data_IF_066014206996
#
_entry.id   IF_066014206996
#
_cell.length_a   1.000
_cell.length_b   1.000
_cell.length_c   1.000
_cell.angle_alpha   90.00
_cell.angle_beta   90.00
_cell.angle_gamma   90.00
#
_symmetry.space_group_name_H-M   'P 1'
#
loop_
_entity.id
_entity.type
_entity.pdbx_description
1 polymer ?
#
# COMPACT_ATOMS: atom_id res chain seq x y z
N UNK A 1 3.18 10.03 13.52
CA UNK A 1 4.14 8.65 13.25
C UNK A 1 3.95 7.66 13.88
N UNK A 2 3.38 6.17 13.10
CA UNK A 2 3.19 5.05 13.37
C UNK A 2 3.71 4.43 13.59
N UNK A 3 5.05 4.27 15.00
CA UNK A 3 6.11 3.28 15.55
C UNK A 3 5.89 2.40 15.30
N UNK A 4 6.03 1.21 15.17
CA UNK A 4 5.66 -0.25 14.94
C UNK A 4 6.81 -0.45 16.29
N UNK A 5 6.23 -1.42 16.95
CA UNK A 5 6.91 -1.20 18.69
C UNK A 5 8.18 -2.03 18.97
N UNK A 6 9.09 -1.59 19.63
CA UNK A 6 10.18 -1.95 20.12
C UNK A 6 10.88 -3.01 19.83
N UNK A 7 10.08 -4.23 19.56
CA UNK A 7 10.78 -6.07 19.35
C UNK A 7 10.23 -6.21 17.96
N UNK A 8 10.30 -5.00 16.87
CA UNK A 8 10.27 -5.49 15.50
C UNK A 8 11.05 -5.41 14.39
N UNK A 9 12.34 -5.18 15.15
CA UNK A 9 12.98 -5.04 14.13
C UNK A 9 14.35 -5.92 14.75
N UNK A 10 14.78 -7.17 14.63
CA UNK A 10 15.86 -8.21 14.46
C UNK A 10 15.41 -8.61 13.26
N UNK A 11 14.79 -7.94 11.85
CA UNK A 11 14.86 -8.65 10.71
C UNK A 11 15.42 -7.76 9.66
N UNK A 12 16.56 -8.28 9.26
CA UNK A 12 17.51 -7.83 7.98
C UNK A 12 16.66 -8.15 7.28
N UNK A 13 16.51 -6.77 6.47
CA UNK A 13 15.66 -6.64 5.39
C UNK A 13 15.97 -7.85 4.27
N UNK A 14 14.36 -8.00 3.48
CA UNK A 14 14.87 -8.96 2.23
C UNK A 14 15.99 -7.62 1.01
N UNK A 15 16.82 -8.18 0.63
CA UNK A 15 17.07 -8.01 -0.71
C UNK A 15 17.08 -9.03 -1.66
N UNK A 16 16.47 -8.37 -1.99
CA UNK A 16 16.03 -9.02 -3.94
C UNK A 16 14.35 -9.82 -4.35
N UNK A 17 13.59 -9.10 -4.73
CA UNK A 17 12.45 -9.74 -5.93
C UNK A 17 11.81 -8.62 -6.84
N UNK A 18 12.76 -8.64 -7.55
CA UNK A 18 12.31 -7.29 -8.51
C UNK A 18 12.05 -5.90 -8.59
N UNK A 19 11.35 -5.52 -7.31
CA UNK A 19 11.33 -3.78 -6.79
C UNK A 19 12.91 -2.98 -6.66
N UNK A 20 14.18 -4.00 -6.44
CA UNK A 20 14.96 -2.84 -5.98
C UNK A 20 15.20 -2.20 -4.74
N UNK A 21 14.26 -2.73 -4.05
CA UNK A 21 14.33 -1.84 -2.55
C UNK A 21 14.20 -2.70 -1.10
N UNK A 22 15.07 -2.64 -0.30
CA UNK A 22 14.38 -3.21 0.78
C UNK A 22 13.39 -2.98 1.16
N UNK A 23 12.83 -3.96 1.82
CA UNK A 23 11.10 -4.41 2.44
C UNK A 23 11.07 -5.22 3.32
N UNK A 24 9.60 -4.73 4.55
CA UNK A 24 9.00 -5.54 5.32
C UNK A 24 7.77 -6.22 4.45
N UNK A 25 7.49 -7.41 4.92
CA UNK A 25 6.22 -8.43 4.75
C UNK A 25 5.93 -9.08 5.14
N UNK A 26 4.24 -8.40 5.07
CA UNK A 26 3.18 -8.88 6.66
C UNK A 26 2.22 -9.90 5.76
N UNK A 27 1.50 -10.70 6.18
CA UNK A 27 0.03 -10.95 5.92
C UNK A 27 -0.89 -10.89 6.87
N UNK A 28 -1.41 -11.01 6.51
CA UNK A 28 -3.24 -11.21 7.36
C UNK A 28 -3.47 -12.53 7.84
N UNK A 29 -4.26 -12.71 8.55
CA UNK A 29 -4.66 -14.17 9.24
C UNK A 29 -5.03 -15.20 8.36
N UNK A 30 -5.20 -15.32 7.55
CA UNK A 30 -5.74 -16.40 6.02
C UNK A 30 -4.69 -16.27 5.30
N UNK A 31 -3.43 -15.42 5.61
CA UNK A 31 -2.67 -15.55 4.65
C UNK A 31 -3.30 -15.54 3.14
N UNK A 32 -4.43 -14.64 2.60
CA UNK A 32 -4.50 -14.55 1.21
C UNK A 32 -3.94 -13.21 1.30
N UNK A 33 -3.58 -12.23 1.32
CA UNK A 33 -2.99 -10.38 1.22
C UNK A 33 -1.66 -10.45 1.84
N UNK A 34 -0.96 -10.22 1.40
CA UNK A 34 0.13 -8.91 1.59
C UNK A 34 0.54 -7.42 1.68
N UNK A 35 0.91 -7.04 2.36
CA UNK A 35 0.96 -5.93 2.57
C UNK A 35 2.25 -5.73 2.63
N UNK A 36 3.33 -4.87 2.02
CA UNK A 36 4.74 -4.39 2.23
C UNK A 36 5.01 -3.20 2.69
N UNK A 37 5.49 -2.96 2.96
CA UNK A 37 6.68 -1.73 3.42
C UNK A 37 7.91 -1.33 2.77
N UNK A 38 7.80 -0.87 1.42
CA UNK A 38 8.97 -0.51 0.94
C UNK A 38 9.94 0.91 1.65
N UNK A 39 11.42 0.66 1.35
CA UNK A 39 12.16 1.67 2.15
C UNK A 39 12.75 2.24 0.94
N UNK A 40 13.28 3.60 1.00
CA UNK A 40 14.06 4.17 0.02
C UNK A 40 15.98 3.66 1.01
N UNK A 41 16.69 3.40 -0.34
CA UNK A 41 18.42 3.34 0.62
C UNK A 41 18.55 4.58 0.51
N UNK A 42 19.40 4.98 1.71
CA UNK A 42 19.85 6.37 1.88
C UNK A 42 19.20 7.35 2.71
N UNK A 43 17.73 7.02 2.93
CA UNK A 43 16.62 7.28 3.98
C UNK A 43 17.18 7.23 5.48
N UNK A 44 15.98 7.68 6.86
CA UNK A 44 16.47 7.27 7.76
C UNK A 44 16.21 5.97 8.15
N UNK A 45 16.86 5.11 8.91
CA UNK A 45 16.33 4.13 9.68
C UNK A 45 14.64 3.65 9.87
N UNK A 46 13.98 3.11 9.41
CA UNK A 46 12.76 2.56 9.43
C UNK A 46 12.00 4.04 8.88
N UNK A 47 11.72 4.15 8.05
CA UNK A 47 11.14 5.44 7.37
C UNK A 47 10.39 4.89 6.00
N UNK A 48 8.97 4.54 6.19
CA UNK A 48 8.36 3.56 5.25
C UNK A 48 8.09 4.90 4.58
N UNK A 49 8.13 4.80 3.33
CA UNK A 49 7.99 5.68 2.62
C UNK A 49 6.51 5.19 1.47
N UNK A 50 6.12 4.16 1.10
CA UNK A 50 5.24 3.18 0.15
C UNK A 50 5.03 2.11 0.91
N UNK A 51 3.25 1.81 1.10
CA UNK A 51 2.62 1.03 1.29
C UNK A 51 1.94 -0.09 0.04
N UNK A 52 2.31 -1.49 -0.33
CA UNK A 52 1.72 -1.75 -1.08
C UNK A 52 0.87 -2.75 -1.01
N UNK A 53 -0.52 -3.21 -0.86
CA UNK A 53 -1.46 -4.13 -0.88
C UNK A 53 -1.89 -5.16 -1.89
N UNK A 54 -1.53 -5.98 -1.55
CA UNK A 54 -2.15 -7.12 -2.94
C UNK A 54 -2.66 -8.37 -2.35
N UNK A 55 -3.32 -8.99 -2.82
CA UNK A 55 -3.69 -10.81 -3.10
C UNK A 55 -2.47 -11.82 -3.29
N UNK A 56 -2.22 -12.85 -2.39
CA UNK A 56 -0.93 -13.55 -2.23
C UNK A 56 -1.23 -14.15 -3.56
N UNK A 57 0.03 -14.16 -4.34
CA UNK A 57 0.13 -15.39 -5.56
C UNK A 57 0.38 -16.88 -5.15
N UNK A 58 -0.39 -17.58 -5.51
CA UNK A 58 -0.69 -18.98 -5.31
C UNK A 58 1.10 -19.56 -5.37
N UNK A 59 1.49 -19.15 -6.44
CA UNK A 59 2.90 -19.44 -6.13
C UNK A 59 4.01 -18.68 -5.39
N UNK A 60 3.66 -17.52 -4.20
CA UNK A 60 4.40 -16.76 -4.04
C UNK A 60 5.63 -17.37 -2.90
N UNK A 61 6.49 -17.42 -2.79
CA UNK A 61 7.63 -18.08 -1.96
C UNK A 61 7.79 -16.95 -1.20
N UNK A 62 6.97 -17.56 -0.21
CA UNK A 62 7.49 -16.51 1.20
C UNK A 62 8.40 -16.72 1.59
N UNK A 63 9.51 -15.31 1.76
CA UNK A 63 10.16 -15.41 3.30
C UNK A 63 9.84 -15.93 4.49
N UNK A 64 10.96 -16.89 4.93
CA UNK A 64 10.90 -16.96 6.31
C UNK A 64 10.72 -15.72 7.54
N UNK A 65 10.62 -14.57 7.09
CA UNK A 65 10.82 -13.17 7.90
C UNK A 65 9.68 -12.71 7.70
N UNK A 66 8.71 -13.27 6.73
CA UNK A 66 7.51 -12.58 6.34
C UNK A 66 6.21 -12.50 7.65
N UNK A 67 6.18 -11.63 8.46
CA UNK A 67 5.16 -11.31 9.95
C UNK A 67 3.63 -11.72 9.00
N UNK A 68 3.39 -12.29 10.02
CA UNK A 68 1.30 -12.47 10.07
C UNK A 68 0.81 -11.61 11.45
N UNK A 69 -0.10 -10.68 10.64
CA UNK A 69 -1.18 -9.63 11.82
C UNK A 69 -2.28 -10.77 11.93
N UNK A 70 -2.99 -10.65 13.22
CA UNK A 70 -4.59 -11.62 12.79
C UNK A 70 -5.36 -10.75 12.79
N UNK A 71 -5.57 -10.09 10.86
CA UNK A 71 -6.50 -9.01 10.77
C UNK A 71 -6.47 -9.98 9.65
N UNK A 72 -8.24 -9.91 9.17
CA UNK A 72 -9.07 -10.41 7.94
C UNK A 72 -8.89 -9.74 6.70
N UNK A 73 -8.49 -8.56 6.80
CA UNK A 73 -8.38 -7.92 5.15
C UNK A 73 -7.09 -6.47 5.96
N UNK A 74 -6.30 -5.84 4.98
CA UNK A 74 -5.56 -4.63 5.27
C UNK A 74 -7.03 -3.44 4.55
N UNK A 75 -6.70 -2.42 5.45
CA UNK A 75 -7.21 -1.22 4.79
C UNK A 75 -5.97 -0.01 5.09
N UNK A 76 -7.03 0.89 4.19
CA UNK A 76 -5.91 2.14 3.96
C UNK A 76 -6.66 3.14 5.12
N UNK A 77 -6.11 4.45 5.44
CA UNK A 77 -6.67 5.65 6.28
C UNK A 77 -7.90 6.17 5.34
N UNK A 78 -7.87 5.73 4.09
CA UNK A 78 -9.09 6.17 3.64
C UNK A 78 -10.18 4.93 3.25
N UNK A 79 -9.77 4.06 4.33
CA UNK A 79 -10.93 2.93 3.74
C UNK A 79 -10.79 2.28 2.73
N UNK A 80 -10.03 2.01 2.12
CA UNK A 80 -9.94 0.98 0.65
C UNK A 80 -9.10 -0.41 0.87
N UNK A 81 -9.92 -1.20 0.75
CA UNK A 81 -8.88 -2.46 0.31
C UNK A 81 -9.13 -3.30 -0.34
N UNK A 82 -8.83 -4.55 -1.20
CA UNK A 82 -8.85 -5.65 -1.61
C UNK A 82 -10.22 -6.01 -1.86
N UNK A 83 -10.98 -6.09 -3.35
CA UNK A 83 -11.85 -6.79 -3.77
C UNK A 83 -13.00 -5.39 -4.00
N UNK A 84 -12.60 -3.97 -3.53
CA UNK A 84 -13.40 -3.07 -3.77
C UNK A 84 -13.85 -3.00 -5.39
N UNK A 85 -14.62 -2.34 -5.94
CA UNK A 85 -15.17 -2.23 -7.43
C UNK A 85 -14.35 -0.74 -7.37
N UNK A 86 -13.86 -0.15 -8.75
CA UNK A 86 -13.86 1.65 -8.98
C UNK A 86 -14.39 2.46 -8.37
N UNK A 87 -15.62 2.04 -8.57
CA UNK A 87 -17.24 3.08 -8.54
C UNK A 87 -16.70 3.16 -6.51
N UNK A 88 -16.76 1.75 -5.51
CA UNK A 88 -16.31 2.40 -4.62
C UNK A 88 -15.19 2.90 -4.29
N UNK A 89 -13.91 2.94 -5.06
CA UNK A 89 -12.75 3.44 -4.54
C UNK A 89 -13.01 4.92 -5.13
N UNK A 90 -13.30 5.30 -6.15
CA UNK A 90 -13.44 6.64 -6.55
C UNK A 90 -14.28 7.46 -5.48
N UNK A 91 -15.26 6.69 -4.61
CA UNK A 91 -16.15 7.22 -3.72
C UNK A 91 -15.34 7.38 -2.21
N UNK A 92 -14.13 7.00 -2.23
CA UNK A 92 -13.41 7.44 -0.91
C UNK A 92 -12.79 8.37 -1.02
N UNK A 93 -11.62 8.84 -2.91
CA UNK A 93 -11.10 9.47 -3.18
C UNK A 93 -10.99 10.52 -4.00
N UNK A 94 -12.98 10.76 -4.39
CA UNK A 94 -13.45 11.89 -5.34
C UNK A 94 -12.74 11.94 -6.40
N UNK A 95 -13.55 13.20 -6.96
CA UNK A 95 -13.12 12.55 -8.69
C UNK A 95 -11.87 13.53 -8.97
N UNK A 96 -10.90 13.89 -8.68
CA UNK A 96 -10.04 14.41 -8.99
C UNK A 96 -8.91 12.93 -9.35
N UNK A 97 -9.29 12.22 -10.04
CA UNK A 97 -8.16 11.09 -10.45
C UNK A 97 -7.81 10.87 -12.00
N UNK A 98 -6.79 10.49 -12.46
CA UNK A 98 -6.39 9.88 -13.60
C UNK A 98 -6.85 8.06 -13.37
N UNK A 99 -7.07 7.97 -14.74
CA UNK A 99 -7.45 6.34 -14.92
C UNK A 99 -6.83 6.05 -16.54
N UNK A 100 -5.77 5.45 -16.26
CA UNK A 100 -5.79 4.29 -17.49
C UNK A 100 -5.99 3.01 -17.58
N UNK A 101 -6.07 2.27 -18.66
CA UNK A 101 -6.91 1.22 -19.39
C UNK A 101 -5.40 1.11 -19.94
N UNK A 102 -4.51 -0.53 -19.89
CA UNK A 102 -2.77 -1.06 -19.63
C UNK A 102 -3.42 -2.69 -19.77
N UNK A 103 -3.38 -3.59 -21.17
CA UNK A 103 -3.59 -5.17 -21.38
C UNK A 103 -4.25 -5.22 -20.21
N UNK A 104 -5.32 -5.57 -20.44
CA UNK A 104 -6.80 -6.12 -19.78
C UNK A 104 -7.11 -5.73 -18.01
N UNK A 105 -5.92 -4.58 -17.16
CA UNK A 105 -6.53 -3.95 -16.37
C UNK A 105 -6.36 -2.55 -16.38
N UNK A 106 -7.33 -2.41 -15.31
CA UNK A 106 -7.56 -0.54 -15.32
C UNK A 106 -7.10 -0.50 -13.85
N UNK A 107 -5.95 0.93 -14.04
CA UNK A 107 -5.22 1.46 -13.25
C UNK A 107 -5.94 2.59 -13.06
N UNK A 108 -5.99 3.50 -11.96
CA UNK A 108 -6.23 4.62 -11.36
C UNK A 108 -5.39 4.71 -10.12
N UNK A 109 -5.18 6.24 -10.80
CA UNK A 109 -3.89 7.23 -9.84
C UNK A 109 -4.57 7.82 -9.51
N UNK A 110 -4.69 8.38 -7.71
CA UNK A 110 -5.11 9.96 -7.45
C UNK A 110 -3.76 10.60 -6.87
N UNK A 111 -3.78 11.80 -6.38
CA UNK A 111 -2.78 12.48 -5.65
C UNK A 111 -3.63 13.27 -5.28
N UNK A 112 -3.14 14.27 -4.27
CA UNK A 112 -3.67 15.39 -3.29
C UNK A 112 -2.63 16.29 -2.81
N UNK A 113 -2.29 17.48 -2.80
CA UNK A 113 -1.31 18.21 -1.89
C UNK A 113 -2.15 19.34 -1.83
N UNK A 114 -3.75 19.12 -1.62
CA UNK A 114 -4.56 20.59 -0.94
C UNK A 114 -4.13 21.09 0.49
N UNK A 115 -3.59 21.96 0.57
CA UNK A 115 -2.53 22.32 1.59
C UNK A 115 -4.05 22.29 2.96
N UNK A 116 -5.31 22.50 2.59
CA UNK A 116 -6.42 22.68 3.25
C UNK A 116 -7.17 21.45 3.15
N UNK A 117 -6.85 20.48 2.81
CA UNK A 117 -7.45 18.57 3.03
C UNK A 117 -7.46 18.56 4.52
N UNK A 118 -8.39 18.24 5.05
CA UNK A 118 -8.65 17.66 6.70
C UNK A 118 -7.81 16.82 6.76
N UNK A 119 -7.78 15.78 5.72
CA UNK A 119 -6.90 14.17 5.48
C UNK A 119 -5.61 14.43 5.81
N UNK A 120 -5.27 15.70 5.12
CA UNK A 120 -3.49 15.96 4.83
C UNK A 120 -3.09 16.55 6.29
N UNK A 121 -3.70 17.36 6.74
CA UNK A 121 -3.51 18.13 7.96
C UNK A 121 -3.65 17.22 9.18
N UNK A 122 -4.26 15.87 9.30
CA UNK A 122 -4.65 15.10 10.69
C UNK A 122 -3.22 14.12 10.32
N UNK A 123 -3.05 14.06 9.28
CA UNK A 123 -1.45 13.49 9.03
C UNK A 123 -0.40 14.20 9.17
N UNK A 124 -0.22 15.33 9.25
CA UNK A 124 0.90 16.25 9.23
C UNK A 124 1.62 15.80 7.62
N UNK A 125 0.95 15.57 6.38
CA UNK A 125 1.53 15.26 5.59
C UNK A 125 1.59 16.73 4.37
N UNK A 126 1.92 16.71 3.06
CA UNK A 126 1.79 17.69 2.22
C UNK A 126 1.46 16.95 1.41
N UNK A 127 1.18 15.81 0.93
CA UNK A 127 0.60 15.12 -0.02
C UNK A 127 0.46 14.23 0.39
N UNK A 128 -0.45 13.29 -0.53
CA UNK A 128 -1.04 11.69 -0.62
C UNK A 128 -1.12 11.16 -1.78
N UNK A 129 -0.51 9.88 -2.10
CA UNK A 129 -0.87 9.33 -3.65
C UNK A 129 -1.74 7.99 -2.81
N UNK A 130 -2.32 7.54 -4.33
CA UNK A 130 -2.89 6.17 -4.10
C UNK A 130 -2.60 5.89 -5.83
N UNK A 131 -2.25 4.25 -5.79
CA UNK A 131 -2.36 4.28 -7.47
C UNK A 131 -2.69 2.88 -7.21
N UNK A 132 -4.18 2.33 -7.59
CA UNK A 132 -4.93 0.71 -8.23
C UNK A 132 -4.69 0.40 -9.08
N UNK A 133 -4.94 -1.23 -8.84
CA UNK A 133 -4.92 -1.74 -10.03
C UNK A 133 -6.43 -2.66 -10.04
N UNK A 134 -7.16 -2.90 -10.96
CA UNK A 134 -8.03 -3.64 -11.02
C UNK A 134 -8.41 -4.75 -12.03
N UNK A 135 -8.62 -5.95 -11.70
CA UNK A 135 -9.21 -6.81 -12.44
C UNK A 135 -10.09 -6.79 -13.82
N UNK A 136 -10.10 -7.73 -14.66
CA UNK A 136 -10.96 -7.68 -16.09
C UNK A 136 -12.44 -7.83 -15.40
N UNK A 137 -12.59 -8.55 -14.14
CA UNK A 137 -14.00 -8.46 -13.41
C UNK A 137 -14.64 -6.99 -12.94
N UNK A 138 -12.99 -5.54 -13.09
CA UNK A 138 -13.57 -4.75 -12.08
C UNK A 138 -12.96 -4.71 -10.69
N UNK A 139 -12.34 -5.59 -10.21
CA UNK A 139 -12.61 -5.70 -8.46
C UNK A 139 -10.66 -5.28 -8.52
N UNK A 140 -10.57 -4.71 -7.17
CA UNK A 140 -9.68 -3.83 -6.87
C UNK A 140 -8.58 -5.02 -6.55
N UNK A 141 -7.00 -5.48 -7.03
CA UNK A 141 -6.58 -6.84 -6.36
C UNK A 141 -5.14 -6.34 -6.35
N UNK A 142 -5.00 -4.60 -6.49
CA UNK A 142 -3.37 -4.47 -5.81
C UNK A 142 -3.72 -3.13 -5.77
N UNK A 143 -2.98 -2.21 -4.74
CA UNK A 143 -2.89 -0.91 -4.68
C UNK A 143 -1.83 -0.21 -3.80
N UNK A 144 -0.69 0.78 -4.64
CA UNK A 144 0.21 1.14 -3.60
C UNK A 144 -0.37 3.02 -2.90
N UNK A 145 -0.06 3.10 -1.66
CA UNK A 145 0.01 4.35 -1.28
C UNK A 145 0.78 5.12 -0.53
N UNK A 146 0.81 6.04 -0.12
CA UNK A 146 1.87 6.61 1.01
C UNK A 146 1.08 8.06 0.95
N UNK A 147 2.19 8.50 1.76
CA UNK A 147 1.94 10.44 2.71
C UNK A 147 3.60 10.74 1.69
N UNK A 148 3.66 12.07 1.28
CA UNK A 148 4.57 12.81 1.42
C UNK A 148 4.63 13.65 2.43
N UNK A 149 6.01 13.74 2.91
CA UNK A 149 6.47 14.74 4.23
C UNK A 149 7.65 15.96 3.74
N UNK A 150 7.40 16.86 4.36
CA UNK A 150 7.43 18.25 4.01
C UNK A 150 9.45 18.10 4.19
#
# INVERSE_FOLDING_TARGET
>A
MATLGKNSWGREFEKEDGFGMPRIEVTNADKTQLLRLGFFEGDFENNVQAFQIQYLPANYKRSAKTAKINTPAFISALNIKLGMTKAEVIKRIGNSYKSTKDKGFAKLKWYTNDPNSAFLKEYKAVGYSIECKFDTSGKLTQYYFGFEYP
#
